data_IF_186123793665
#
_entry.id   IF_186123793665
#
_cell.length_a   1.000
_cell.length_b   1.000
_cell.length_c   1.000
_cell.angle_alpha   90.00
_cell.angle_beta   90.00
_cell.angle_gamma   90.00
#
_symmetry.space_group_name_H-M   'P 1'
#
loop_
_entity.id
_entity.type
_entity.pdbx_description
1 polymer ?
#
# COMPACT_ATOMS: atom_id res chain seq x y z
N UNK A 1 -13.75 7.52 4.29
CA UNK A 1 -12.67 8.34 4.46
C UNK A 1 -11.50 7.93 3.40
N UNK A 2 -10.71 8.79 2.21
CA UNK A 2 -9.67 8.25 1.88
C UNK A 2 -8.31 8.73 2.84
N UNK A 3 -7.21 7.50 2.40
CA UNK A 3 -6.16 7.73 3.09
C UNK A 3 -5.50 8.54 2.66
N UNK A 4 -4.51 9.64 3.47
CA UNK A 4 -3.56 10.38 2.51
C UNK A 4 -2.18 9.42 1.42
N UNK A 5 -2.20 8.11 1.91
CA UNK A 5 -1.48 7.40 0.61
C UNK A 5 -2.05 7.63 -0.55
N UNK A 6 -3.41 6.82 -0.17
CA UNK A 6 -4.32 6.68 -1.88
C UNK A 6 -4.91 8.28 -2.55
N UNK A 7 -4.41 9.14 -2.04
CA UNK A 7 -5.27 10.54 -2.30
C UNK A 7 -3.69 10.89 -3.39
N UNK A 8 -2.61 10.85 -3.15
CA UNK A 8 -1.22 11.06 -3.02
C UNK A 8 -1.19 10.28 -4.50
N UNK A 9 -1.39 8.99 -4.80
CA UNK A 9 -1.41 7.77 -5.40
C UNK A 9 -2.40 8.39 -7.13
N UNK A 10 -3.11 8.79 -6.72
CA UNK A 10 -4.41 9.04 -7.63
C UNK A 10 -4.24 11.08 -7.78
N UNK A 11 -3.38 11.68 -7.40
CA UNK A 11 -2.94 13.27 -7.27
C UNK A 11 -2.67 13.25 -8.99
N UNK A 12 -1.88 12.55 -10.02
CA UNK A 12 -1.35 12.94 -11.11
C UNK A 12 -2.93 12.29 -12.08
N UNK A 13 -4.13 11.56 -11.43
CA UNK A 13 -4.77 11.12 -12.29
C UNK A 13 -5.81 12.31 -12.15
N UNK A 14 -5.95 13.26 -11.09
CA UNK A 14 -6.80 14.20 -10.80
C UNK A 14 -6.75 15.58 -11.58
N UNK A 15 -5.20 15.66 -11.47
CA UNK A 15 -4.12 17.15 -12.66
C UNK A 15 -4.51 16.57 -13.90
N UNK A 16 -5.15 15.52 -14.52
CA UNK A 16 -5.12 15.20 -15.86
C UNK A 16 -6.49 14.74 -16.34
N UNK A 17 -7.79 15.04 -14.99
CA UNK A 17 -8.99 14.80 -15.39
C UNK A 17 -9.30 13.52 -15.69
N UNK A 18 -8.27 12.28 -15.34
CA UNK A 18 -8.72 10.94 -15.32
C UNK A 18 -9.85 10.11 -13.93
N UNK A 19 -9.68 10.50 -13.34
CA UNK A 19 -10.77 10.28 -11.91
C UNK A 19 -12.03 10.34 -12.41
N UNK A 20 -12.83 9.44 -12.20
CA UNK A 20 -14.31 8.80 -12.21
C UNK A 20 -14.69 9.97 -11.31
N UNK A 21 -16.12 10.72 -11.80
CA UNK A 21 -16.88 11.68 -11.04
C UNK A 21 -16.62 11.20 -9.08
N UNK A 22 -16.78 10.04 -8.97
CA UNK A 22 -17.59 9.35 -7.50
C UNK A 22 -15.81 9.38 -6.89
N UNK A 23 -14.72 9.16 -7.76
CA UNK A 23 -13.76 9.02 -6.70
C UNK A 23 -13.03 10.74 -6.77
N UNK A 24 -13.17 11.38 -7.55
CA UNK A 24 -12.81 13.00 -7.66
C UNK A 24 -13.77 13.65 -6.19
N UNK A 25 -15.36 13.03 -5.91
CA UNK A 25 -15.71 13.83 -5.10
C UNK A 25 -15.24 13.71 -3.78
N UNK A 26 -14.66 11.86 -3.34
CA UNK A 26 -14.19 11.73 -2.31
C UNK A 26 -12.42 12.25 -2.29
N UNK A 27 -11.76 12.75 -3.09
CA UNK A 27 -10.40 12.85 -3.33
C UNK A 27 -10.59 14.46 -2.78
N UNK A 28 -11.41 15.23 -3.41
CA UNK A 28 -11.72 16.77 -3.11
C UNK A 28 -11.96 16.81 -1.62
N UNK A 29 -13.30 16.10 -1.12
CA UNK A 29 -13.41 15.70 0.40
C UNK A 29 -11.98 15.55 0.91
N UNK A 30 -11.68 14.70 0.83
CA UNK A 30 -10.33 14.40 1.61
C UNK A 30 -8.88 15.71 1.49
N UNK A 31 -9.25 15.78 0.10
CA UNK A 31 -8.33 17.28 0.25
C UNK A 31 -8.77 18.37 1.38
N UNK A 32 -10.30 18.26 1.67
CA UNK A 32 -10.43 19.79 2.01
C UNK A 32 -9.74 19.85 3.82
N UNK A 33 -9.87 18.18 4.59
CA UNK A 33 -9.23 18.30 5.54
C UNK A 33 -7.80 18.48 5.65
N UNK A 34 -7.29 17.99 4.37
CA UNK A 34 -5.90 17.26 4.57
C UNK A 34 -5.00 18.26 3.98
N UNK A 35 -4.21 19.79 4.98
CA UNK A 35 -2.81 20.79 4.92
C UNK A 35 -1.74 19.84 3.55
N UNK A 36 -1.65 18.79 4.17
CA UNK A 36 -0.33 18.13 3.61
C UNK A 36 -0.28 18.10 2.16
N UNK A 37 -2.16 17.14 1.59
CA UNK A 37 -2.15 17.00 0.50
C UNK A 37 -2.30 18.15 -0.32
N UNK A 38 -2.58 19.33 0.22
CA UNK A 38 -2.83 20.58 -0.34
C UNK A 38 -1.89 21.04 -0.68
N UNK A 39 -1.22 21.07 -0.19
CA UNK A 39 0.51 21.35 -0.32
C UNK A 39 1.39 20.82 -1.26
N UNK A 40 1.06 19.11 -1.76
CA UNK A 40 1.27 18.33 -2.60
C UNK A 40 0.84 19.06 -3.38
N UNK A 41 -0.64 19.24 -4.09
CA UNK A 41 -1.47 19.60 -4.73
C UNK A 41 -0.42 20.78 -5.56
N UNK A 42 -0.58 21.64 -4.67
CA UNK A 42 -0.06 23.06 -5.28
C UNK A 42 1.32 22.88 -6.29
N UNK A 43 2.17 21.61 -5.23
CA UNK A 43 3.82 21.61 -5.83
C UNK A 43 3.30 21.06 -7.41
N UNK A 44 2.41 20.21 -7.34
CA UNK A 44 2.64 19.07 -8.40
C UNK A 44 1.97 19.95 -9.79
N UNK A 45 0.81 20.75 -9.49
CA UNK A 45 0.52 22.24 -10.54
C UNK A 45 1.42 22.89 -10.77
N UNK A 46 2.21 23.53 -10.20
CA UNK A 46 3.51 24.26 -10.50
C UNK A 46 4.38 23.26 -11.24
N UNK A 47 5.05 22.00 -11.19
CA UNK A 47 5.79 21.39 -12.01
C UNK A 47 4.88 21.09 -13.26
N UNK A 48 3.69 20.77 -13.27
CA UNK A 48 2.72 20.23 -14.47
C UNK A 48 2.79 21.36 -15.66
N UNK A 49 2.90 22.57 -14.74
CA UNK A 49 2.83 24.10 -15.47
C UNK A 49 4.45 24.26 -15.86
N UNK A 50 5.39 23.79 -15.25
CA UNK A 50 6.85 24.07 -16.22
C UNK A 50 7.15 23.35 -17.31
N UNK A 51 6.63 21.59 -16.95
CA UNK A 51 6.47 20.51 -18.03
C UNK A 51 5.78 21.31 -19.62
N UNK A 52 4.35 21.89 -19.34
CA UNK A 52 3.84 22.39 -20.09
C UNK A 52 4.62 23.47 -21.00
N UNK A 53 5.25 24.36 -20.23
CA UNK A 53 5.61 25.81 -20.79
C UNK A 53 7.13 24.66 -22.06
N UNK A 54 7.80 24.02 -20.99
CA UNK A 54 9.07 23.41 -21.82
C UNK A 54 8.64 22.54 -23.21
N UNK A 55 7.57 21.94 -23.34
CA UNK A 55 6.69 21.32 -23.86
C UNK A 55 6.86 21.95 -25.43
N UNK A 56 6.15 23.79 -25.11
CA UNK A 56 6.12 24.25 -25.79
C UNK A 56 7.15 25.18 -26.32
N UNK A 57 8.43 24.90 -25.83
CA UNK A 57 9.46 25.57 -26.47
C UNK A 57 9.97 25.00 -27.99
N UNK A 58 9.78 26.17 -28.69
CA UNK A 58 10.50 25.77 -30.04
C UNK A 58 11.33 25.37 -30.51
N UNK A 59 11.60 23.80 -30.90
CA UNK A 59 13.23 23.54 -31.08
C UNK A 59 13.34 23.77 -33.00
N UNK A 60 14.10 24.65 -32.99
CA UNK A 60 14.71 25.18 -34.30
C UNK A 60 15.26 24.11 -35.02
N UNK A 61 15.68 23.33 -34.37
CA UNK A 61 16.50 21.87 -34.99
C UNK A 61 15.82 20.81 -35.16
N UNK A 62 14.66 20.71 -34.90
CA UNK A 62 14.01 19.51 -34.90
C UNK A 62 12.62 19.52 -35.62
N UNK A 63 13.07 20.01 -37.26
CA UNK A 63 12.30 19.07 -38.78
C UNK A 63 11.45 17.54 -38.28
N UNK A 64 10.34 17.30 -38.79
CA UNK A 64 10.02 16.16 -39.38
C UNK A 64 10.38 16.38 -41.06
N UNK A 65 11.07 16.06 -41.02
CA UNK A 65 11.29 16.64 -43.03
C UNK A 65 10.73 14.65 -43.56
N UNK A 66 9.38 15.22 -44.44
CA UNK A 66 9.12 13.55 -45.26
C UNK A 66 10.03 13.16 -45.74
N UNK A 67 10.42 11.61 -45.68
CA UNK A 67 11.51 11.08 -46.91
C UNK A 67 11.29 11.59 -48.46
N UNK A 68 12.27 11.84 -48.82
CA UNK A 68 12.47 12.93 -49.89
C UNK A 68 11.79 11.65 -51.15
N UNK A 69 10.54 12.21 -52.31
CA UNK A 69 9.63 11.21 -52.68
C UNK A 69 10.54 12.30 -54.18
N UNK A 70 11.81 11.63 -53.96
CA UNK A 70 12.59 11.93 -55.43
C UNK A 70 14.09 10.48 -55.35
N UNK A 71 13.60 9.17 -55.75
CA UNK A 71 14.43 8.44 -56.36
C UNK A 71 13.36 7.69 -57.23
N UNK A 72 13.66 8.05 -58.68
CA UNK A 72 13.31 7.14 -59.77
C UNK A 72 14.20 6.52 -60.10
N UNK A 73 14.28 5.62 -59.37
CA UNK A 73 14.98 4.15 -59.49
C UNK A 73 13.51 3.37 -59.44
N UNK A 74 12.98 3.35 -60.23
CA UNK A 74 11.90 2.38 -60.79
C UNK A 74 12.97 0.88 -60.48
N UNK A 75 12.95 0.73 -59.51
CA UNK A 75 13.50 -0.80 -58.90
C UNK A 75 11.95 -1.67 -59.16
N UNK A 76 12.50 -2.57 -60.20
CA UNK A 76 11.40 -3.56 -60.81
C UNK A 76 10.08 -3.81 -59.02
N UNK A 77 9.44 -3.51 -58.90
CA UNK A 77 7.87 -4.05 -58.18
C UNK A 77 8.12 -5.38 -58.05
N UNK A 78 9.31 -6.20 -57.79
CA UNK A 78 9.21 -7.32 -57.03
C UNK A 78 7.84 -6.95 -56.48
N UNK A 79 6.89 -7.45 -56.88
CA UNK A 79 5.51 -8.64 -56.17
C UNK A 79 6.11 -9.55 -55.58
N UNK A 80 7.17 -8.91 -54.64
CA UNK A 80 7.59 -9.94 -53.25
C UNK A 80 5.99 -10.15 -52.56
N UNK A 81 5.80 -11.46 -53.65
CA UNK A 81 4.48 -12.23 -52.49
C UNK A 81 5.08 -12.50 -51.14
N UNK A 82 4.65 -11.29 -50.53
CA UNK A 82 5.31 -11.98 -49.16
C UNK A 82 4.53 -12.84 -48.77
N UNK A 83 5.38 -13.68 -48.58
CA UNK A 83 5.27 -15.12 -47.79
C UNK A 83 4.75 -14.83 -46.19
N UNK A 84 3.09 -14.49 -46.30
CA UNK A 84 2.90 -13.73 -45.15
C UNK A 84 2.72 -14.99 -43.99
N UNK A 85 3.91 -15.05 -43.35
CA UNK A 85 4.73 -15.93 -41.92
C UNK A 85 3.12 -15.40 -41.26
N UNK A 86 2.57 -16.14 -40.81
CA UNK A 86 1.34 -16.21 -39.70
C UNK A 86 1.90 -14.76 -39.16
N UNK A 87 1.59 -14.07 -38.38
CA UNK A 87 1.65 -12.80 -37.57
C UNK A 87 2.59 -13.37 -36.62
N UNK A 88 3.69 -13.40 -36.64
CA UNK A 88 4.68 -14.63 -35.17
C UNK A 88 4.51 -13.59 -33.85
N UNK A 89 3.63 -11.96 -33.90
CA UNK A 89 2.92 -11.42 -33.44
C UNK A 89 2.10 -11.99 -32.22
N UNK A 90 1.11 -12.86 -32.67
CA UNK A 90 0.21 -13.29 -31.65
C UNK A 90 0.54 -14.21 -30.62
N UNK A 91 2.26 -14.61 -30.84
CA UNK A 91 2.88 -15.89 -30.00
C UNK A 91 3.54 -14.79 -29.54
N UNK A 92 4.17 -13.55 -29.74
CA UNK A 92 4.18 -12.62 -28.87
C UNK A 92 3.90 -11.89 -27.94
N UNK A 93 2.32 -11.56 -27.93
CA UNK A 93 1.51 -11.45 -27.01
C UNK A 93 1.41 -12.09 -26.20
N UNK A 94 1.63 -13.43 -26.58
CA UNK A 94 0.62 -14.71 -25.80
C UNK A 94 2.61 -14.62 -24.92
N UNK A 95 3.62 -14.53 -25.19
CA UNK A 95 5.00 -14.64 -24.13
C UNK A 95 4.81 -13.37 -23.73
N UNK A 96 4.66 -11.93 -23.93
CA UNK A 96 4.57 -10.69 -22.86
C UNK A 96 3.31 -11.18 -21.72
N UNK A 97 2.09 -11.41 -22.24
CA UNK A 97 0.81 -12.17 -21.53
C UNK A 97 1.51 -12.97 -20.11
N UNK A 98 2.00 -13.98 -20.48
CA UNK A 98 2.44 -15.18 -19.72
C UNK A 98 3.66 -14.66 -18.75
N UNK A 99 4.76 -13.64 -19.56
CA UNK A 99 5.74 -12.80 -18.57
C UNK A 99 4.90 -11.95 -17.22
N UNK A 100 3.76 -11.27 -18.07
CA UNK A 100 3.40 -10.26 -16.90
C UNK A 100 2.41 -11.05 -15.95
N UNK A 101 1.54 -12.25 -16.44
CA UNK A 101 1.39 -13.10 -15.39
C UNK A 101 2.23 -13.58 -14.47
N UNK A 102 3.12 -14.67 -14.84
CA UNK A 102 4.63 -14.90 -13.90
C UNK A 102 5.69 -13.80 -13.15
N UNK A 103 4.99 -12.64 -13.48
CA UNK A 103 5.43 -11.49 -13.14
C UNK A 103 4.23 -11.26 -11.48
N UNK A 104 3.27 -10.86 -12.08
CA UNK A 104 2.22 -10.46 -11.06
C UNK A 104 2.04 -12.10 -10.39
N UNK A 105 2.23 -13.21 -10.79
CA UNK A 105 1.90 -14.46 -9.68
C UNK A 105 3.01 -14.13 -8.53
N UNK A 106 4.36 -13.72 -9.19
CA UNK A 106 5.43 -13.82 -8.62
C UNK A 106 5.47 -12.63 -7.19
N UNK A 107 4.93 -11.40 -7.97
CA UNK A 107 4.80 -10.43 -7.11
C UNK A 107 3.83 -10.34 -5.91
N UNK A 108 2.55 -11.50 -6.12
CA UNK A 108 1.53 -11.48 -5.62
C UNK A 108 1.96 -12.81 -4.69
N UNK A 109 2.17 -13.79 -5.02
CA UNK A 109 2.80 -14.89 -4.01
C UNK A 109 4.20 -14.49 -3.44
N UNK A 110 5.12 -13.32 -3.25
CA UNK A 110 6.37 -12.90 -2.84
C UNK A 110 5.78 -11.98 -1.76
N UNK A 111 4.59 -11.37 -2.01
CA UNK A 111 4.26 -10.69 -0.85
C UNK A 111 3.32 -11.23 -0.24
N UNK A 112 2.69 -12.27 -0.11
CA UNK A 112 1.93 -13.12 0.60
C UNK A 112 3.33 -14.23 1.57
N UNK A 113 4.44 -14.15 0.83
CA UNK A 113 5.65 -15.03 1.70
C UNK A 113 6.14 -14.21 2.81
N UNK A 114 6.38 -12.75 2.22
CA UNK A 114 6.71 -12.37 3.49
C UNK A 114 5.34 -11.96 4.61
N UNK A 115 4.54 -11.71 4.22
CA UNK A 115 3.46 -11.83 5.27
C UNK A 115 3.22 -12.80 6.38
N UNK A 116 3.39 -14.29 5.71
CA UNK A 116 2.72 -15.36 6.31
C UNK A 116 4.50 -15.91 7.62
N UNK A 117 5.42 -14.97 7.16
CA UNK A 117 6.86 -14.80 7.94
C UNK A 117 6.14 -14.22 9.31
N UNK A 118 5.97 -12.85 9.05
CA UNK A 118 5.22 -12.16 10.04
C UNK A 118 4.38 -12.30 11.24
N UNK A 119 3.52 -13.39 10.20
CA UNK A 119 2.05 -13.87 11.02
C UNK A 119 3.12 -15.28 12.18
N UNK A 120 4.16 -15.67 11.91
CA UNK A 120 4.40 -16.97 13.02
C UNK A 120 5.51 -15.90 13.62
N UNK A 121 5.82 -14.63 13.51
CA UNK A 121 6.70 -13.91 14.40
C UNK A 121 5.45 -13.38 15.58
N UNK A 122 4.09 -13.05 15.10
CA UNK A 122 3.07 -12.84 16.24
C UNK A 122 2.78 -13.80 16.90
N UNK A 123 2.49 -15.34 16.35
CA UNK A 123 2.35 -16.14 17.06
C UNK A 123 3.35 -16.47 18.12
N UNK A 124 4.48 -16.90 17.42
CA UNK A 124 5.62 -16.88 19.10
C UNK A 124 5.64 -15.87 19.86
N UNK A 125 5.18 -14.56 19.84
CA UNK A 125 5.21 -13.24 20.56
C UNK A 125 4.13 -13.89 21.51
N UNK A 126 2.92 -14.32 21.26
CA UNK A 126 1.14 -14.38 21.56
C UNK A 126 1.38 -15.41 22.42
N UNK A 127 2.50 -16.58 22.37
CA UNK A 127 2.60 -17.54 23.16
C UNK A 127 3.59 -18.12 24.25
N UNK A 128 4.69 -16.82 23.97
CA UNK A 128 5.39 -16.18 24.66
C UNK A 128 4.68 -15.70 25.87
N UNK A 129 4.02 -14.34 25.50
CA UNK A 129 3.33 -13.96 26.64
C UNK A 129 1.92 -14.49 27.75
N UNK A 130 1.61 -15.84 26.48
CA UNK A 130 0.96 -16.86 27.57
C UNK A 130 1.35 -17.55 28.39
N UNK A 131 2.40 -18.27 28.26
CA UNK A 131 3.51 -18.95 28.94
C UNK A 131 4.15 -18.04 30.43
N UNK A 132 4.39 -16.14 30.05
CA UNK A 132 4.69 -15.69 30.88
C UNK A 132 3.58 -15.63 31.93
N UNK A 133 2.29 -15.50 31.30
CA UNK A 133 0.96 -15.18 32.33
C UNK A 133 0.69 -16.50 33.34
N UNK A 134 1.05 -17.80 32.58
CA UNK A 134 0.74 -18.53 33.05
C UNK A 134 2.29 -19.06 34.66
N UNK A 135 3.00 -18.45 34.22
CA UNK A 135 3.94 -18.28 35.15
C UNK A 135 4.18 -17.52 36.20
N UNK A 136 3.81 -16.27 35.63
CA UNK A 136 3.35 -15.28 36.81
C UNK A 136 2.13 -15.68 37.53
N UNK A 137 0.93 -16.41 37.03
CA UNK A 137 0.04 -16.85 37.64
C UNK A 137 -0.25 -18.13 38.98
N UNK A 138 1.29 -19.07 38.82
CA UNK A 138 1.86 -19.93 39.74
C UNK A 138 2.49 -19.02 40.80
N UNK A 139 3.56 -18.34 40.31
CA UNK A 139 4.01 -17.18 41.01
C UNK A 139 3.07 -16.39 42.16
N UNK A 140 1.85 -15.66 42.15
CA UNK A 140 1.07 -15.05 42.61
C UNK A 140 0.23 -16.31 43.66
N UNK A 141 0.47 -17.79 43.18
CA UNK A 141 -0.49 -18.77 44.00
C UNK A 141 0.29 -19.36 44.78
N UNK A 142 1.72 -19.23 44.05
CA UNK A 142 2.77 -20.08 45.58
C UNK A 142 3.15 -18.47 46.53
N UNK A 143 2.96 -17.50 46.03
CA UNK A 143 3.10 -16.73 47.25
C UNK A 143 1.69 -16.78 48.23
N UNK A 144 0.76 -16.68 47.89
CA UNK A 144 -0.86 -16.57 48.38
C UNK A 144 -0.50 -17.97 49.40
N UNK A 145 0.02 -19.02 49.15
CA UNK A 145 0.48 -19.77 50.08
C UNK A 145 1.24 -20.33 51.04
N UNK A 146 2.22 -19.02 50.54
CA UNK A 146 3.13 -18.52 51.40
C UNK A 146 3.27 -17.35 52.19
N UNK A 147 2.13 -16.70 52.03
CA UNK A 147 1.86 -15.66 53.05
C UNK A 147 1.17 -16.10 54.33
N UNK A 148 1.88 -15.67 55.37
CA UNK A 148 1.80 -16.36 57.06
C UNK A 148 0.09 -16.29 57.36
N UNK A 149 -0.15 -16.96 57.83
CA UNK A 149 -1.55 -17.55 57.99
C UNK A 149 -2.23 -16.28 59.40
N UNK A 150 -1.19 -15.70 59.36
CA UNK A 150 -1.40 -14.37 60.68
C UNK A 150 -1.63 -12.97 59.64
N UNK A 151 -1.48 -12.93 57.94
CA UNK A 151 -1.56 -11.88 57.10
C UNK A 151 -2.99 -12.29 57.34
N UNK A 152 -3.59 -13.47 57.31
CA UNK A 152 -4.64 -13.32 56.71
C UNK A 152 -5.65 -13.09 57.63
N UNK A 153 -5.29 -13.69 58.78
CA UNK A 153 -6.00 -12.87 60.35
C UNK A 153 -6.42 -12.04 60.68
N UNK A 154 -5.49 -11.04 59.92
CA UNK A 154 -5.50 -9.36 59.89
C UNK A 154 -6.39 -8.57 58.96
N UNK A 155 -6.21 -9.37 57.81
CA UNK A 155 -7.63 -8.79 56.84
C UNK A 155 -8.55 -9.21 57.06
N UNK A 156 -8.86 -10.13 57.67
CA UNK A 156 -10.43 -10.79 58.15
C UNK A 156 -10.33 -9.88 59.54
N UNK A 157 -9.83 -9.57 60.36
CA UNK A 157 -10.30 -8.86 61.24
C UNK A 157 -10.60 -7.13 61.02
N UNK A 158 -9.92 -6.72 59.94
CA UNK A 158 -9.68 -5.59 59.43
C UNK A 158 -11.27 -5.63 59.21
N UNK A 159 -11.73 -6.77 57.83
CA UNK A 159 -12.87 -6.75 57.43
C UNK A 159 -14.05 -6.50 58.32
N UNK A 160 -14.21 -7.24 59.06
CA UNK A 160 -14.59 -7.37 60.33
C UNK A 160 -15.27 -5.93 61.02
N UNK A 161 -13.76 -5.37 61.33
CA UNK A 161 -14.27 -4.17 61.95
C UNK A 161 -14.85 -2.93 60.77
N UNK A 162 -14.45 -2.83 60.07
CA UNK A 162 -15.41 -1.81 58.69
C UNK A 162 -16.58 -2.16 58.67
N UNK A 163 -17.27 -3.99 58.74
CA UNK A 163 -18.34 -4.43 58.55
C UNK A 163 -19.36 -3.68 59.76
N UNK A 164 -18.57 -4.11 60.74
CA UNK A 164 -19.20 -3.30 62.35
C UNK A 164 -19.59 -1.97 62.05
N UNK A 165 -18.24 -1.00 61.46
CA UNK A 165 -18.79 0.52 61.71
C UNK A 165 -19.69 0.72 60.57
N UNK A 166 -19.80 0.20 59.62
CA UNK A 166 -20.68 0.57 58.70
C UNK A 166 -22.34 0.24 59.38
N UNK A 167 -22.54 -0.66 60.25
CA UNK A 167 -23.84 -0.94 60.96
C UNK A 167 -23.99 -0.44 61.97
N UNK A 168 -22.98 0.41 62.33
CA UNK A 168 -23.61 1.31 63.59
C UNK A 168 -24.03 2.81 62.72
N UNK A 169 -23.95 2.79 61.66
CA UNK A 169 -24.10 4.09 61.18
C UNK A 169 -25.39 3.95 60.63
#
# INVERSE_FOLDING_TARGET
MLRCGTCRSQMLEYLYDLLEASERQAWEEHLRDCASCQAELVRATAQKQLLARAAKMHFANVSFTPPAAGGAGALPVATLRMKTKPPRRWRQWFVAAAVLLAVALAGVGGWYGREYQRLEQIVAQAEKRIDQAQKDQQEINQQLLRLPEEQKQQQIAALDKIQNEAQLQ
#
